data_IF_763737498124
#
_entry.id   IF_763737498124
#
_cell.length_a   1.000
_cell.length_b   1.000
_cell.length_c   1.000
_cell.angle_alpha   90.00
_cell.angle_beta   90.00
_cell.angle_gamma   90.00
#
_symmetry.space_group_name_H-M   'P 1'
#
loop_
_entity.id
_entity.type
_entity.pdbx_description
1 polymer ?
#
# COMPACT_ATOMS: atom_id res chain seq x y z
N UNK A 1 2.22 -17.43 17.15
CA UNK A 1 0.91 -16.06 17.19
C UNK A 1 -0.21 -17.05 17.56
N UNK A 2 -1.82 -17.34 17.89
CA UNK A 2 -3.09 -18.25 17.43
C UNK A 2 -3.23 -16.96 16.81
N UNK A 3 -3.99 -16.70 15.53
CA UNK A 3 -4.92 -15.83 15.16
C UNK A 3 -6.64 -16.32 15.85
N UNK A 4 -7.26 -15.26 15.97
CA UNK A 4 -8.26 -15.74 16.49
C UNK A 4 -9.24 -15.29 14.88
N UNK A 5 -10.08 -16.47 14.78
CA UNK A 5 -11.39 -16.87 14.31
C UNK A 5 -12.49 -16.14 14.42
N UNK A 6 -12.80 -15.14 13.04
CA UNK A 6 -13.93 -14.34 13.15
C UNK A 6 -14.75 -14.89 12.25
N UNK A 7 -16.02 -15.09 12.40
CA UNK A 7 -16.52 -15.45 11.43
C UNK A 7 -18.38 -14.55 11.59
N UNK A 8 -18.98 -14.48 10.55
CA UNK A 8 -20.12 -13.54 10.82
C UNK A 8 -21.86 -14.35 11.33
N UNK A 9 -22.13 -13.82 11.70
CA UNK A 9 -23.70 -14.49 11.85
C UNK A 9 -24.50 -13.83 11.27
N UNK A 10 -25.39 -14.70 10.11
CA UNK A 10 -26.46 -14.15 9.67
C UNK A 10 -26.04 -13.69 8.54
N UNK A 11 -24.82 -13.76 7.93
CA UNK A 11 -24.47 -13.59 6.56
C UNK A 11 -23.76 -11.51 6.77
N UNK A 12 -23.76 -11.21 8.32
CA UNK A 12 -22.86 -9.66 8.10
C UNK A 12 -21.91 -9.81 7.57
N UNK A 13 -21.36 -8.70 6.62
CA UNK A 13 -19.97 -8.63 6.55
C UNK A 13 -19.39 -8.14 7.71
N UNK A 14 -18.12 -9.09 6.98
CA UNK A 14 -16.50 -8.94 7.73
C UNK A 14 -15.96 -7.62 7.77
N UNK A 15 -16.12 -6.61 8.07
CA UNK A 15 -15.43 -5.36 7.74
C UNK A 15 -14.30 -5.06 8.74
N UNK A 16 -13.72 -5.57 9.34
CA UNK A 16 -12.15 -5.88 10.71
C UNK A 16 -11.81 -6.38 10.83
N UNK A 17 -10.24 -6.26 11.21
CA UNK A 17 -10.02 -7.43 11.21
C UNK A 17 -8.65 -7.73 12.81
N UNK A 18 -7.91 -8.68 12.80
CA UNK A 18 -7.44 -8.58 14.18
C UNK A 18 -5.62 -7.76 13.97
N UNK A 19 -5.81 -7.11 14.79
CA UNK A 19 -4.30 -6.40 14.59
C UNK A 19 -3.58 -6.46 15.93
N UNK A 20 -4.09 -6.82 17.04
CA UNK A 20 -3.36 -7.34 18.01
C UNK A 20 -4.13 -8.40 18.31
N UNK A 21 -3.07 -9.33 19.54
CA UNK A 21 -3.88 -10.51 19.99
C UNK A 21 -5.39 -10.23 20.54
N UNK A 22 -5.64 -9.03 21.21
CA UNK A 22 -7.32 -8.99 21.83
C UNK A 22 -7.34 -7.82 21.56
N UNK A 23 -6.93 -6.95 19.75
CA UNK A 23 -7.13 -5.86 19.62
C UNK A 23 -8.15 -6.06 17.47
N UNK A 24 -9.46 -5.72 18.05
CA UNK A 24 -9.97 -5.75 16.30
C UNK A 24 -10.10 -4.57 15.68
N UNK A 25 -9.44 -3.83 14.80
CA UNK A 25 -9.80 -2.60 14.17
C UNK A 25 -10.03 -3.19 12.22
N UNK A 26 -11.18 -2.13 12.15
CA UNK A 26 -11.85 -2.19 10.89
C UNK A 26 -12.55 -0.55 10.61
N UNK A 27 -12.71 -0.41 9.39
CA UNK A 27 -13.46 0.36 9.22
C UNK A 27 -14.90 0.17 8.28
N UNK A 28 -16.19 0.05 9.34
CA UNK A 28 -17.53 -0.25 8.43
C UNK A 28 -17.91 0.74 7.55
N UNK A 29 -18.61 0.45 6.70
CA UNK A 29 -19.26 0.81 5.11
C UNK A 29 -20.74 1.12 5.20
N UNK A 30 -21.14 -0.26 6.13
CA UNK A 30 -22.88 -0.09 6.37
C UNK A 30 -23.16 0.04 7.66
N UNK A 31 -24.36 1.02 8.01
CA UNK A 31 -24.98 1.35 9.16
C UNK A 31 -25.71 0.10 9.46
N UNK A 32 -26.27 -0.48 10.40
CA UNK A 32 -26.72 -0.98 11.43
C UNK A 32 -26.08 -1.85 12.38
N UNK A 33 -26.85 -3.08 12.49
CA UNK A 33 -26.27 -4.06 13.36
C UNK A 33 -25.85 -5.51 12.88
N UNK A 34 -24.41 -5.92 13.62
CA UNK A 34 -24.41 -6.78 13.20
C UNK A 34 -23.52 -8.04 14.06
N UNK A 35 -23.75 -9.38 14.44
CA UNK A 35 -23.30 -10.26 15.07
C UNK A 35 -21.98 -11.14 14.44
N UNK A 36 -21.33 -11.00 15.10
CA UNK A 36 -19.95 -11.93 14.75
C UNK A 36 -19.55 -12.69 15.87
N UNK A 37 -19.23 -13.90 15.63
CA UNK A 37 -18.68 -15.15 16.94
C UNK A 37 -16.71 -14.79 16.77
N UNK A 38 -16.77 -14.56 17.66
CA UNK A 38 -15.09 -15.02 17.81
C UNK A 38 -15.00 -16.45 18.36
N UNK A 39 -13.91 -16.95 17.94
CA UNK A 39 -13.37 -18.26 18.26
C UNK A 39 -11.64 -17.91 19.07
N UNK A 40 -11.77 -18.51 19.78
CA UNK A 40 -10.22 -18.62 20.35
C UNK A 40 -10.18 -19.48 21.54
N UNK A 41 -8.87 -20.77 20.85
CA UNK A 41 -8.63 -21.63 21.83
C UNK A 41 -9.60 -22.62 22.67
N UNK A 42 -10.62 -22.77 22.12
CA UNK A 42 -12.10 -23.36 22.33
C UNK A 42 -12.98 -22.68 23.33
N UNK A 43 -12.73 -21.10 23.30
CA UNK A 43 -13.99 -20.40 23.89
C UNK A 43 -14.38 -19.91 22.31
N UNK A 44 -15.83 -19.37 22.46
CA UNK A 44 -16.57 -19.31 21.58
C UNK A 44 -17.50 -18.00 22.25
N UNK A 45 -17.04 -16.66 21.18
CA UNK A 45 -17.85 -15.19 22.05
C UNK A 45 -18.72 -14.89 20.85
N UNK A 46 -19.97 -14.95 20.85
CA UNK A 46 -21.08 -14.22 20.81
C UNK A 46 -20.79 -12.47 21.06
N UNK A 47 -20.56 -11.92 19.90
CA UNK A 47 -20.86 -10.02 20.32
C UNK A 47 -21.48 -9.95 18.88
N UNK A 48 -22.24 -8.23 19.58
CA UNK A 48 -22.37 -7.54 18.71
C UNK A 48 -21.96 -6.73 18.27
N UNK A 49 -22.36 -6.00 17.15
CA UNK A 49 -21.52 -4.86 17.31
C UNK A 49 -22.49 -3.52 16.11
N UNK A 50 -22.87 -2.25 16.32
CA UNK A 50 -24.04 -1.77 16.24
C UNK A 50 -22.95 -0.17 15.39
N UNK A 51 -23.16 -0.25 14.12
CA UNK A 51 -22.21 0.97 13.30
C UNK A 51 -23.81 1.58 13.28
N UNK A 52 -23.46 2.94 13.55
CA UNK A 52 -24.47 4.36 13.70
C UNK A 52 -24.76 4.76 12.33
N UNK A 53 -25.62 4.91 11.85
CA UNK A 53 -25.70 5.66 10.43
C UNK A 53 -24.80 7.10 10.61
N UNK A 54 -24.17 7.49 9.67
CA UNK A 54 -23.65 8.10 9.35
C UNK A 54 -24.35 9.93 9.04
N UNK A 55 -24.24 10.61 9.95
CA UNK A 55 -24.79 12.17 9.62
C UNK A 55 -24.18 12.73 8.60
N UNK A 56 -25.05 12.95 7.67
CA UNK A 56 -24.83 13.79 6.25
C UNK A 56 -23.92 14.51 6.19
N UNK A 57 -22.67 14.54 5.98
CA UNK A 57 -21.72 15.43 6.01
C UNK A 57 -21.37 17.06 5.09
N UNK A 58 -21.31 17.96 6.03
CA UNK A 58 -21.47 19.45 4.87
C UNK A 58 -20.54 18.98 4.26
N UNK A 59 -19.38 18.57 4.24
CA UNK A 59 -18.38 18.74 3.51
C UNK A 59 -17.90 17.03 2.85
N UNK A 60 -17.54 17.14 2.03
CA UNK A 60 -16.85 15.82 1.54
C UNK A 60 -15.61 15.82 0.38
N UNK A 61 -14.80 14.78 0.62
CA UNK A 61 -13.34 15.05 -0.30
C UNK A 61 -13.25 13.64 -1.15
N UNK A 62 -13.45 13.59 -2.59
CA UNK A 62 -13.39 11.98 -3.26
C UNK A 62 -12.25 12.09 -3.71
N UNK A 63 -11.04 11.19 -3.33
CA UNK A 63 -9.95 11.03 -4.00
C UNK A 63 -10.24 10.02 -4.71
N UNK A 64 -9.77 10.04 -6.46
CA UNK A 64 -9.90 9.19 -7.46
C UNK A 64 -8.24 8.39 -7.38
N UNK A 65 -8.23 7.24 -7.46
CA UNK A 65 -7.16 6.40 -7.36
C UNK A 65 -7.09 5.51 -8.96
N UNK A 66 -5.91 5.50 -9.40
CA UNK A 66 -5.75 3.94 -10.13
C UNK A 66 -5.23 3.21 -9.41
N UNK A 67 -4.56 3.17 -8.45
CA UNK A 67 -4.66 1.64 -7.67
C UNK A 67 -4.86 1.93 -5.99
N UNK A 68 -5.39 1.03 -5.30
CA UNK A 68 -5.62 -0.24 -5.61
C UNK A 68 -7.10 -0.29 -6.03
N UNK A 69 -7.75 -1.49 -6.61
CA UNK A 69 -9.35 -1.45 -7.08
C UNK A 69 -10.08 -1.47 -6.15
N UNK A 70 -11.46 -0.76 -7.07
CA UNK A 70 -12.96 -1.33 -5.55
C UNK A 70 -12.55 -2.20 -5.30
N UNK A 71 -12.76 -3.92 -5.46
CA UNK A 71 -12.21 -5.14 -5.19
C UNK A 71 -11.53 -5.39 -4.38
N UNK A 72 -9.99 -4.92 -4.18
CA UNK A 72 -9.57 -4.89 -3.41
C UNK A 72 -9.27 -3.91 -2.21
N UNK A 73 -10.41 -2.85 -2.50
CA UNK A 73 -10.92 -1.59 -1.21
C UNK A 73 -12.11 -2.51 -0.15
N UNK A 74 -12.47 -2.83 -1.39
CA UNK A 74 -13.76 -3.60 -0.30
C UNK A 74 -13.46 -4.70 -0.04
N UNK A 75 -12.70 -5.65 -0.94
CA UNK A 75 -12.47 -6.93 -0.43
C UNK A 75 -12.04 -7.04 0.54
N UNK A 76 -10.93 -6.39 1.59
CA UNK A 76 -9.72 -6.60 2.12
C UNK A 76 -10.29 -5.57 3.08
N UNK A 77 -10.36 -5.64 4.56
CA UNK A 77 -11.04 -4.70 5.47
C UNK A 77 -9.42 -4.10 5.92
N UNK A 78 -8.50 -4.72 5.70
CA UNK A 78 -7.13 -3.96 6.16
C UNK A 78 -6.63 -3.20 5.19
N UNK A 79 -7.12 -3.23 4.07
CA UNK A 79 -6.37 -2.08 3.36
C UNK A 79 -7.57 -0.63 3.28
N UNK A 80 -8.53 -0.72 4.12
CA UNK A 80 -9.18 0.80 4.36
C UNK A 80 -8.54 0.78 5.65
N UNK A 81 -8.26 0.49 6.27
CA UNK A 81 -7.71 0.85 7.45
C UNK A 81 -6.37 1.50 7.23
N UNK A 82 -5.62 0.76 6.50
CA UNK A 82 -3.91 1.29 5.77
C UNK A 82 -4.50 2.20 5.11
N UNK A 83 -5.41 2.45 4.17
CA UNK A 83 -5.47 3.41 3.43
C UNK A 83 -5.83 4.45 4.62
N UNK A 84 -6.64 4.76 5.57
CA UNK A 84 -6.69 5.97 6.28
C UNK A 84 -5.89 6.60 7.10
N UNK A 85 -4.37 5.45 6.94
CA UNK A 85 -3.45 5.48 7.77
C UNK A 85 -2.69 6.59 7.03
N UNK A 86 -2.13 6.13 6.18
CA UNK A 86 -1.65 6.90 4.63
C UNK A 86 -2.31 7.98 4.36
N UNK A 87 -3.49 8.58 4.52
CA UNK A 87 -4.37 9.41 4.51
C UNK A 87 -4.48 10.99 5.54
N UNK A 88 -4.20 9.90 7.09
CA UNK A 88 -3.67 10.57 8.01
C UNK A 88 -2.77 11.18 8.01
N UNK A 89 -1.76 10.26 7.72
CA UNK A 89 -0.32 10.92 7.54
C UNK A 89 0.29 12.07 6.77
N UNK A 90 -0.64 11.56 5.38
CA UNK A 90 -0.37 12.22 4.65
C UNK A 90 -1.05 13.99 4.88
N UNK A 91 -1.90 13.97 5.83
CA UNK A 91 -2.32 15.19 5.98
C UNK A 91 -2.01 15.58 7.52
N UNK A 92 -1.17 14.83 8.11
CA UNK A 92 -0.87 15.66 9.91
C UNK A 92 -2.05 15.33 10.54
N UNK A 93 -2.69 14.08 10.39
CA UNK A 93 -3.56 13.85 11.30
C UNK A 93 -3.03 13.24 12.64
N UNK A 94 -3.77 13.24 13.86
CA UNK A 94 -2.94 12.53 15.06
C UNK A 94 -3.64 11.35 14.81
N UNK A 95 -5.05 10.97 14.40
CA UNK A 95 -5.80 9.81 14.47
C UNK A 95 -6.62 9.21 13.57
N UNK A 96 -6.99 8.47 12.85
CA UNK A 96 -7.44 8.03 11.75
C UNK A 96 -8.98 7.69 12.27
N UNK A 97 -9.19 7.77 13.43
CA UNK A 97 -10.93 7.71 13.95
C UNK A 97 -11.55 9.05 13.67
N UNK A 98 -10.81 10.17 13.49
CA UNK A 98 -11.68 11.70 12.98
C UNK A 98 -12.03 11.33 11.44
N UNK A 99 -11.47 9.73 10.33
CA UNK A 99 -11.83 9.90 9.33
C UNK A 99 -13.14 9.20 8.54
N UNK A 100 -13.95 9.49 8.28
CA UNK A 100 -15.19 8.58 7.69
C UNK A 100 -15.39 7.87 5.98
N UNK A 101 -14.99 6.95 5.70
CA UNK A 101 -15.14 6.53 4.29
C UNK A 101 -16.39 6.31 4.15
N UNK A 102 -17.09 7.24 3.34
CA UNK A 102 -18.84 7.54 3.36
C UNK A 102 -19.15 6.21 1.95
N UNK A 103 -18.12 6.09 1.28
CA UNK A 103 -18.50 5.14 0.11
C UNK A 103 -17.47 4.86 -0.80
N UNK A 104 -16.66 3.87 -1.21
CA UNK A 104 -15.81 2.91 -1.99
C UNK A 104 -16.48 2.29 -3.81
N UNK A 105 -16.39 3.12 -4.75
CA UNK A 105 -17.06 3.21 -5.75
C UNK A 105 -16.55 3.28 -7.25
N UNK A 106 -16.17 2.54 -8.20
CA UNK A 106 -16.10 2.46 -9.47
C UNK A 106 -16.64 4.24 -10.56
N UNK A 107 -15.39 4.70 -10.66
CA UNK A 107 -15.32 5.44 -11.53
C UNK A 107 -15.99 5.39 -12.96
N UNK A 108 -16.23 6.03 -13.76
CA UNK A 108 -16.37 5.65 -14.88
C UNK A 108 -15.31 5.45 -15.86
N UNK A 109 -14.26 5.63 -15.58
CA UNK A 109 -12.92 5.39 -16.16
C UNK A 109 -12.81 3.62 -15.73
N UNK A 110 -13.16 3.64 -14.62
CA UNK A 110 -12.77 1.90 -14.19
C UNK A 110 -11.42 2.54 -13.11
N UNK A 111 -11.56 3.80 -12.82
CA UNK A 111 -11.18 4.45 -11.94
C UNK A 111 -11.44 4.05 -10.14
N UNK A 112 -10.71 4.02 -8.60
CA UNK A 112 -11.61 3.23 -7.49
C UNK A 112 -11.43 5.27 -6.97
N UNK A 113 -12.86 5.29 -6.93
CA UNK A 113 -13.43 6.42 -5.98
C UNK A 113 -14.07 6.14 -4.79
N UNK A 114 -12.61 6.60 -3.61
CA UNK A 114 -13.07 6.78 -2.14
C UNK A 114 -13.47 8.29 -1.92
N UNK A 115 -14.31 7.93 -1.55
CA UNK A 115 -15.61 9.36 -0.45
C UNK A 115 -15.18 9.44 1.04
N UNK A 116 -14.52 10.18 1.21
CA UNK A 116 -14.50 10.35 2.91
C UNK A 116 -14.57 11.97 3.25
N UNK A 117 -14.59 11.91 4.79
CA UNK A 117 -14.82 13.77 5.64
C UNK A 117 -14.62 13.28 7.01
N UNK A 118 -14.15 14.23 7.25
CA UNK A 118 -13.63 14.33 8.55
C UNK A 118 -15.11 14.64 9.95
N UNK A 119 -15.07 13.55 10.59
CA UNK A 119 -16.14 13.48 11.82
C UNK A 119 -15.75 14.18 13.05
N UNK A 120 -14.47 14.55 13.67
CA UNK A 120 -14.19 15.40 14.65
C UNK A 120 -15.17 16.29 15.13
N UNK A 121 -15.74 17.13 14.43
CA UNK A 121 -16.67 18.47 14.39
C UNK A 121 -18.08 18.18 14.48
N UNK A 122 -18.93 18.78 14.89
CA UNK A 122 -20.57 18.78 15.17
C UNK A 122 -20.81 18.87 13.46
N UNK A 123 -21.71 18.11 13.00
CA UNK A 123 -21.54 17.94 11.94
C UNK A 123 -23.10 19.40 11.63
N UNK A 124 -23.51 20.00 12.95
CA UNK A 124 -24.06 20.83 12.96
C UNK A 124 -23.76 22.35 12.04
N UNK A 125 -22.30 22.23 11.98
CA UNK A 125 -21.47 23.55 12.29
C UNK A 125 -20.59 23.58 10.88
N UNK A 126 -20.67 24.74 10.17
CA UNK A 126 -19.54 24.91 9.08
C UNK A 126 -18.59 25.59 9.05
N UNK A 127 -16.93 24.45 9.77
CA UNK A 127 -16.17 25.09 10.12
C UNK A 127 -15.16 24.88 8.35
N UNK A 128 -15.36 26.03 8.32
CA UNK A 128 -14.54 26.33 7.29
C UNK A 128 -12.87 26.40 6.73
N UNK A 129 -12.68 26.79 8.25
CA UNK A 129 -11.11 27.05 8.30
C UNK A 129 -10.36 25.77 8.22
N UNK A 130 -10.88 24.91 9.17
CA UNK A 130 -10.49 23.62 9.16
C UNK A 130 -10.16 22.57 8.21
N UNK A 131 -11.71 23.00 7.27
CA UNK A 131 -11.49 22.10 5.88
C UNK A 131 -10.72 22.87 4.56
N UNK A 132 -10.38 24.16 4.77
CA UNK A 132 -9.41 24.80 4.36
C UNK A 132 -7.95 23.79 4.53
N UNK A 133 -7.59 23.70 5.65
CA UNK A 133 -7.00 23.30 6.08
C UNK A 133 -6.30 22.16 5.61
N UNK A 134 -7.31 21.60 6.09
CA UNK A 134 -7.23 19.98 5.22
C UNK A 134 -6.97 19.99 3.88
N UNK A 135 -8.04 20.45 3.16
CA UNK A 135 -7.43 20.65 1.51
C UNK A 135 -6.01 21.29 1.12
N UNK A 136 -5.78 22.72 2.00
CA UNK A 136 -4.91 22.97 1.49
C UNK A 136 -3.36 22.15 1.58
N UNK A 137 -3.27 20.93 2.55
CA UNK A 137 -2.27 19.57 2.57
C UNK A 137 -2.17 18.57 1.32
N UNK A 138 -3.90 19.27 0.39
CA UNK A 138 -3.65 17.75 -0.46
C UNK A 138 -3.34 18.69 -1.92
N UNK A 139 -3.77 19.81 -1.91
CA UNK A 139 -3.59 20.60 -2.88
C UNK A 139 -2.97 21.70 -2.71
N UNK A 140 -2.38 21.99 -4.10
CA UNK A 140 -1.87 23.59 -4.10
C UNK A 140 -2.68 24.70 -4.26
N UNK A 141 -2.56 26.04 -4.63
CA UNK A 141 -4.12 26.81 -4.59
C UNK A 141 -4.10 27.26 -5.79
N UNK A 142 -3.61 26.54 -7.03
CA UNK A 142 -4.20 26.25 -8.06
C UNK A 142 -5.41 25.01 -8.22
N UNK A 143 -5.28 24.47 -6.94
CA UNK A 143 -6.54 23.39 -6.78
C UNK A 143 -5.77 21.89 -7.60
N UNK A 144 -4.37 22.27 -7.94
CA UNK A 144 -3.39 20.74 -8.37
C UNK A 144 -3.31 20.19 -7.18
N UNK A 145 -3.12 18.64 -7.52
CA UNK A 145 -2.73 17.63 -6.20
C UNK A 145 -0.89 17.88 -5.93
N UNK A 146 -0.81 18.70 -4.57
CA UNK A 146 0.30 18.22 -4.03
C UNK A 146 1.41 17.09 -4.09
N UNK A 147 2.29 17.45 -4.52
CA UNK A 147 3.44 16.17 -4.99
C UNK A 147 4.00 15.63 -3.55
N UNK A 148 4.02 16.42 -2.37
CA UNK A 148 4.19 15.68 -1.65
C UNK A 148 2.94 14.73 -0.49
N UNK A 149 1.52 15.30 -1.13
CA UNK A 149 0.57 14.36 -0.77
C UNK A 149 0.54 13.18 -1.44
N UNK A 150 0.65 13.64 -3.15
CA UNK A 150 0.78 12.23 -3.49
C UNK A 150 1.82 11.33 -3.20
N UNK A 151 3.20 11.72 -3.16
CA UNK A 151 4.11 10.90 -2.82
C UNK A 151 4.02 10.37 -1.09
N UNK A 152 3.43 10.71 -0.56
CA UNK A 152 2.95 10.03 0.46
C UNK A 152 2.01 8.96 0.72
N UNK A 153 0.73 8.89 -0.52
CA UNK A 153 0.50 7.90 -0.69
C UNK A 153 1.15 6.98 -1.52
N UNK A 154 1.68 6.87 -2.50
CA UNK A 154 2.77 6.06 -3.19
C UNK A 154 3.09 5.63 -2.56
N UNK A 155 3.48 3.78 -2.82
CA UNK A 155 2.97 3.16 -4.24
C UNK A 155 1.91 2.68 -3.75
N UNK A 156 1.54 2.56 -2.95
CA UNK A 156 0.16 1.53 -2.84
C UNK A 156 -1.29 2.35 -2.46
N UNK A 157 -1.73 3.66 -3.11
CA UNK A 157 -2.52 4.60 -3.62
C UNK A 157 -2.04 5.57 -4.57
N UNK A 158 -2.23 5.05 -5.28
CA UNK A 158 -1.90 6.06 -6.80
C UNK A 158 -2.88 6.59 -6.87
N UNK A 159 -2.84 8.32 -6.55
CA UNK A 159 -3.58 9.57 -6.38
C UNK A 159 -4.01 9.64 -8.06
N UNK A 160 -4.96 9.84 -8.59
CA UNK A 160 -5.03 10.43 -9.79
C UNK A 160 -5.87 11.70 -9.77
N UNK A 161 -7.08 12.22 -8.89
CA UNK A 161 -7.47 13.36 -8.17
C UNK A 161 -8.33 13.62 -7.31
N UNK A 162 -8.84 14.58 -6.86
CA UNK A 162 -9.33 15.17 -5.52
C UNK A 162 -10.44 16.15 -6.07
N UNK A 163 -11.92 15.80 -5.39
CA UNK A 163 -12.36 16.55 -5.15
C UNK A 163 -13.06 17.20 -3.83
N UNK A 164 -13.42 18.02 -3.77
CA UNK A 164 -13.95 18.69 -2.45
C UNK A 164 -15.50 19.56 -3.07
N UNK A 165 -16.34 18.81 -1.86
CA UNK A 165 -17.51 18.90 -2.37
C UNK A 165 -17.89 19.62 -0.93
N UNK A 166 -19.20 20.46 -1.43
CA UNK A 166 -20.06 21.21 0.42
C UNK A 166 -21.06 21.28 -0.10
N UNK A 167 -21.86 20.55 1.12
CA UNK A 167 -23.53 20.84 1.28
C UNK A 167 -23.51 21.45 1.40
N UNK A 168 -25.17 21.86 1.63
CA UNK A 168 -26.37 22.96 2.33
C UNK A 168 -25.61 24.25 2.94
N UNK A 169 -25.43 24.56 3.99
CA UNK A 169 -24.65 25.90 4.46
C UNK A 169 -23.18 26.36 4.15
N UNK A 170 -22.69 25.33 4.19
CA UNK A 170 -21.16 25.11 2.92
C UNK A 170 -21.14 25.32 2.41
N UNK A 171 -22.40 25.49 1.18
CA UNK A 171 -22.47 25.19 -0.29
C UNK A 171 -22.07 26.94 -0.43
N UNK A 172 -22.31 27.77 0.38
CA UNK A 172 -22.96 29.38 -0.42
C UNK A 172 -21.62 29.88 0.20
N UNK A 173 -20.47 29.17 0.67
CA UNK A 173 -18.65 30.04 1.16
C UNK A 173 -18.35 29.88 -0.38
N UNK A 174 -17.41 31.30 -0.73
CA UNK A 174 -16.92 31.53 -2.12
C UNK A 174 -15.89 30.27 -2.55
N UNK A 175 -16.03 29.59 -3.57
CA UNK A 175 -14.97 28.64 -4.27
C UNK A 175 -13.49 29.17 -4.50
N UNK A 176 -12.08 29.30 -4.23
CA UNK A 176 -11.53 28.95 -5.14
C UNK A 176 -11.94 28.25 -6.09
N UNK A 177 -12.13 28.23 -7.28
CA UNK A 177 -12.51 26.96 -8.56
C UNK A 177 -11.53 26.20 -8.51
N UNK A 178 -11.20 24.78 -7.79
CA UNK A 178 -10.61 23.95 -8.15
C UNK A 178 -10.75 23.22 -9.50
N UNK A 179 -9.25 23.56 -10.81
CA UNK A 179 -9.59 22.78 -11.56
C UNK A 179 -9.43 21.67 -11.56
N UNK A 180 -10.41 20.71 -12.20
CA UNK A 180 -10.35 19.28 -12.20
C UNK A 180 -9.39 18.43 -13.26
N UNK A 181 -8.55 17.80 -13.32
CA UNK A 181 -7.10 17.18 -13.98
C UNK A 181 -6.16 17.94 -14.03
N UNK A 182 -5.04 16.95 -13.33
CA UNK A 182 -4.00 17.16 -13.81
C UNK A 182 -3.60 17.08 -15.24
N UNK A 183 -2.76 18.12 -15.70
CA UNK A 183 -2.52 17.67 -17.15
C UNK A 183 -1.91 16.21 -17.41
N UNK A 184 -2.52 15.32 -18.46
CA UNK A 184 -1.98 14.24 -18.75
C UNK A 184 -0.71 14.23 -18.75
N UNK A 185 0.61 13.88 -18.76
CA UNK A 185 1.67 13.51 -18.58
C UNK A 185 1.80 14.15 -19.90
N UNK A 186 2.67 15.31 -20.43
CA UNK A 186 3.41 15.15 -21.76
C UNK A 186 4.20 14.43 -22.07
N UNK A 187 4.14 13.79 -23.00
CA UNK A 187 4.89 13.18 -24.11
C UNK A 187 6.32 12.79 -23.72
N UNK A 188 6.71 13.80 -23.24
CA UNK A 188 8.40 14.14 -22.99
C UNK A 188 8.51 13.53 -21.31
N UNK A 189 7.50 13.78 -20.19
CA UNK A 189 7.28 13.00 -19.22
C UNK A 189 7.34 11.07 -19.30
N UNK A 190 6.65 10.87 -19.93
CA UNK A 190 6.43 9.47 -20.13
C UNK A 190 7.96 8.95 -21.12
N UNK A 191 8.34 9.66 -22.08
CA UNK A 191 9.51 9.84 -22.62
C UNK A 191 10.78 9.25 -21.46
N UNK A 192 11.04 10.53 -20.50
CA UNK A 192 11.84 10.32 -19.63
C UNK A 192 11.43 8.96 -18.63
N UNK A 193 10.24 8.60 -17.68
CA UNK A 193 9.96 7.54 -17.84
C UNK A 193 10.83 6.31 -17.85
N UNK A 194 10.40 6.29 -19.39
CA UNK A 194 11.06 5.03 -20.09
C UNK A 194 12.89 4.83 -19.94
N UNK A 195 13.17 5.94 -20.26
CA UNK A 195 14.46 6.19 -20.61
C UNK A 195 15.48 5.82 -18.96
N UNK A 196 14.47 5.80 -18.15
CA UNK A 196 15.04 5.62 -16.57
C UNK A 196 15.16 4.58 -16.24
N UNK A 197 13.49 3.60 -16.51
CA UNK A 197 13.56 2.17 -16.66
C UNK A 197 14.55 1.32 -17.41
N UNK A 198 14.81 1.81 -18.25
CA UNK A 198 16.01 1.29 -19.19
C UNK A 198 17.12 1.47 -19.08
N UNK A 199 17.45 2.47 -18.73
CA UNK A 199 18.75 2.49 -17.72
C UNK A 199 19.18 2.10 -16.89
N UNK A 200 17.96 1.71 -15.89
CA UNK A 200 18.22 0.94 -14.36
C UNK A 200 18.27 -0.72 -14.64
N UNK A 201 17.84 -1.38 -15.46
CA UNK A 201 17.59 -2.37 -16.30
C UNK A 201 19.10 -2.70 -16.86
N UNK A 202 19.14 -1.95 -17.57
CA UNK A 202 20.63 -2.20 -18.42
C UNK A 202 21.94 -2.55 -17.23
N UNK A 203 21.65 -1.42 -16.44
CA UNK A 203 23.04 -0.96 -15.67
C UNK A 203 22.99 -2.68 -14.23
N UNK A 204 21.47 -2.68 -14.10
CA UNK A 204 21.18 -4.44 -13.47
C UNK A 204 22.13 -5.32 -14.35
N UNK A 205 21.63 -5.43 -15.75
CA UNK A 205 22.36 -6.51 -16.75
C UNK A 205 23.26 -6.88 -16.64
N UNK A 206 24.53 -5.67 -16.27
CA UNK A 206 25.42 -5.48 -16.70
C UNK A 206 26.29 -5.74 -15.13
N UNK A 207 25.48 -5.36 -14.26
CA UNK A 207 26.13 -5.82 -12.94
C UNK A 207 26.03 -7.59 -12.95
N UNK A 208 24.86 -7.77 -13.19
CA UNK A 208 24.88 -9.32 -13.19
C UNK A 208 25.49 -10.17 -14.44
N UNK A 209 25.71 -9.79 -14.97
CA UNK A 209 26.82 -9.89 -16.50
C UNK A 209 28.17 -10.21 -15.75
N UNK A 210 28.40 -8.69 -15.13
CA UNK A 210 29.91 -8.70 -14.63
C UNK A 210 30.16 -9.95 -13.37
N UNK A 211 29.21 -9.88 -12.96
CA UNK A 211 28.96 -10.99 -12.03
C UNK A 211 29.39 -12.23 -12.04
N UNK A 212 28.84 -12.68 -13.06
CA UNK A 212 28.42 -14.06 -13.60
C UNK A 212 30.05 -14.40 -14.48
N UNK A 213 30.56 -13.71 -15.30
CA UNK A 213 31.88 -13.44 -15.33
C UNK A 213 33.17 -13.69 -14.79
N UNK A 214 32.56 -12.94 -13.60
CA UNK A 214 33.54 -13.39 -12.60
C UNK A 214 33.57 -14.32 -11.39
N UNK A 215 32.25 -15.16 -11.69
CA UNK A 215 31.83 -16.40 -10.90
C UNK A 215 32.53 -17.65 -11.77
N UNK A 216 32.35 -17.67 -13.02
CA UNK A 216 33.04 -18.28 -13.87
C UNK A 216 34.45 -18.60 -14.08
N UNK A 217 35.16 -17.20 -13.62
CA UNK A 217 36.87 -17.84 -13.86
C UNK A 217 37.12 -17.53 -12.40
N UNK A 218 36.09 -17.49 -11.72
CA UNK A 218 36.68 -18.57 -9.99
C UNK A 218 36.39 -20.16 -10.47
N UNK A 219 35.54 -20.21 -10.76
CA UNK A 219 35.15 -21.93 -11.06
C UNK A 219 36.14 -23.00 -11.66
N UNK A 220 36.85 -21.77 -12.42
CA UNK A 220 37.42 -22.17 -13.57
C UNK A 220 38.73 -22.39 -13.04
N UNK A 221 39.13 -21.43 -12.01
CA UNK A 221 40.48 -21.51 -11.27
C UNK A 221 40.89 -22.32 -10.54
N UNK A 222 39.69 -22.87 -9.60
CA UNK A 222 39.38 -24.05 -8.52
C UNK A 222 39.52 -25.11 -9.45
N UNK A 223 39.32 -25.12 -10.25
CA UNK A 223 39.03 -27.00 -11.45
C UNK A 223 40.62 -26.38 -11.70
N UNK A 224 41.08 -25.96 -12.39
CA UNK A 224 42.52 -25.74 -12.38
C UNK A 224 43.18 -26.18 -11.20
N UNK A 225 42.91 -25.56 -10.03
CA UNK A 225 44.01 -25.83 -8.60
C UNK A 225 43.53 -27.40 -8.66
N UNK A 226 42.54 -28.18 -8.39
CA UNK A 226 42.08 -29.15 -8.24
C UNK A 226 42.94 -30.08 -9.17
N UNK A 227 42.56 -30.16 -10.57
CA UNK A 227 42.92 -30.54 -11.08
C UNK A 227 44.99 -30.96 -11.17
N UNK A 228 45.63 -29.55 -10.80
CA UNK A 228 46.88 -29.79 -10.57
C UNK A 228 47.09 -30.71 -9.36
N UNK A 229 46.66 -30.34 -8.11
CA UNK A 229 46.72 -31.09 -6.87
C UNK A 229 46.37 -32.90 -7.17
N UNK A 230 45.82 -33.21 -7.91
CA UNK A 230 45.30 -34.53 -8.12
C UNK A 230 46.86 -35.09 -9.12
N UNK A 231 46.79 -34.37 -9.91
CA UNK A 231 48.06 -34.56 -10.82
C UNK A 231 49.90 -34.95 -10.12
N UNK A 232 49.58 -33.75 -8.87
CA UNK A 232 51.07 -34.23 -8.10
C UNK A 232 50.56 -35.40 -6.82
N UNK A 233 49.61 -35.40 -7.00
CA UNK A 233 49.31 -35.99 -5.78
C UNK A 233 49.59 -37.88 -6.56
N UNK A 234 49.04 -38.08 -7.57
CA UNK A 234 49.41 -38.76 -8.44
C UNK A 234 50.65 -39.52 -8.43
N UNK A 235 51.26 -38.33 -8.94
CA UNK A 235 53.07 -38.69 -9.01
C UNK A 235 53.73 -38.96 -7.52
N UNK A 236 53.12 -38.32 -6.66
CA UNK A 236 53.50 -38.77 -5.59
C UNK A 236 53.71 -40.25 -5.40
N UNK A 237 52.82 -41.17 -5.41
CA UNK A 237 51.92 -42.29 -5.06
C UNK A 237 52.80 -43.31 -6.05
N UNK A 238 53.23 -42.96 -7.49
CA UNK A 238 53.71 -43.61 -8.16
C UNK A 238 54.94 -43.87 -8.13
N UNK A 239 55.87 -42.60 -7.77
CA UNK A 239 57.35 -42.89 -6.86
C UNK A 239 57.20 -43.74 -5.79
N UNK A 240 56.33 -43.57 -4.96
CA UNK A 240 56.58 -44.44 -3.72
C UNK A 240 56.15 -45.81 -3.71
N UNK A 241 55.68 -46.09 -4.78
CA UNK A 241 55.30 -47.12 -5.40
C UNK A 241 56.77 -48.28 -5.62
N UNK A 242 57.10 -47.36 -6.87
CA UNK A 242 58.80 -47.75 -7.54
C UNK A 242 59.85 -47.92 -6.77
N UNK A 243 60.25 -47.00 -5.35
CA UNK A 243 60.91 -47.50 -4.14
C UNK A 243 60.71 -48.93 -3.15
N UNK A 244 59.27 -48.93 -3.09
CA UNK A 244 59.07 -49.96 -2.48
C UNK A 244 59.05 -51.63 -3.16
N UNK A 245 59.56 -51.81 -3.93
CA UNK A 245 59.56 -52.96 -4.32
C UNK A 245 60.67 -54.08 -5.14
N UNK A 246 61.90 -53.33 -4.35
CA UNK A 246 63.10 -53.82 -4.43
C UNK A 246 64.00 -54.35 -2.88
N UNK A 247 63.55 -55.34 -2.45
CA UNK A 247 64.16 -56.56 -1.37
C UNK A 247 63.28 -57.93 -1.27
N UNK A 248 63.95 -58.64 -2.26
CA UNK A 248 64.81 -59.54 -2.06
C UNK A 248 64.36 -60.49 -3.26
#
# INVERSE_FOLDING_TARGET
MHAIGISSVNGSDIWFYQTLPNELSGIPLVAGTSEYLVNNKNMEILFEVHVRENVTPKHRFSLVLLRPTVEQMLGFPRTRVIFLEFLANAMNISSISILNIEYIRLSPDNMTIVSFHNNSKDSELCDFNSFHSMLTKMTNTDGSLKDAFVLSMFPDYSVHSLTFERFEECADHPTSQLPTSMPAPSGEQIVLYFIVLFGASYGLAMLFYGCYICLSRQIDRAQKRSAGRIHKNYRRVATDHSEASVHV
#
